data_IF_342841260403
#
_entry.id   IF_342841260403
#
_cell.length_a   1.000
_cell.length_b   1.000
_cell.length_c   1.000
_cell.angle_alpha   90.00
_cell.angle_beta   90.00
_cell.angle_gamma   90.00
#
_symmetry.space_group_name_H-M   'P 1'
#
loop_
_entity.id
_entity.type
_entity.pdbx_description
1 polymer ?
#
# COMPACT_ATOMS: atom_id res chain seq x y z
N UNK A 1 16.65 -22.33 -2.72
CA UNK A 1 16.80 -21.08 -4.05
C UNK A 1 17.41 -19.42 -2.91
N UNK A 2 18.44 -19.06 -2.57
CA UNK A 2 18.24 -17.76 -1.84
C UNK A 2 17.24 -16.56 -2.75
N UNK A 3 16.22 -15.92 -2.48
CA UNK A 3 14.84 -15.26 -2.59
C UNK A 3 15.58 -13.55 -2.74
N UNK A 4 16.94 -13.59 -2.71
CA UNK A 4 17.88 -11.97 -2.47
C UNK A 4 17.61 -11.06 -3.73
N UNK A 5 17.33 -9.95 -3.87
CA UNK A 5 16.78 -8.84 -4.42
C UNK A 5 18.13 -8.22 -4.50
N UNK A 6 18.39 -7.37 -5.79
CA UNK A 6 19.70 -6.58 -5.67
C UNK A 6 19.04 -5.12 -4.88
N UNK A 7 19.68 -4.84 -4.61
CA UNK A 7 19.30 -3.26 -3.83
C UNK A 7 18.87 -2.18 -4.26
N UNK A 8 19.34 -2.12 -5.87
CA UNK A 8 19.00 -1.15 -6.58
C UNK A 8 17.19 -1.27 -7.06
N UNK A 9 16.58 -2.61 -6.16
CA UNK A 9 15.66 -2.88 -6.78
C UNK A 9 14.48 -2.47 -5.71
N UNK A 10 15.02 -1.82 -4.34
CA UNK A 10 14.44 -1.96 -3.18
C UNK A 10 14.41 -0.10 -2.75
N UNK A 11 15.74 0.21 -3.85
CA UNK A 11 15.09 2.11 -3.57
C UNK A 11 14.62 2.80 -3.99
N UNK A 12 14.17 3.89 -3.90
CA UNK A 12 12.61 4.74 -4.22
C UNK A 12 13.82 6.46 -4.01
N UNK A 13 13.05 6.97 -5.08
CA UNK A 13 13.46 8.20 -4.97
C UNK A 13 12.41 8.79 -4.49
N UNK A 14 12.47 9.52 -3.58
CA UNK A 14 11.40 10.80 -2.71
C UNK A 14 11.14 12.52 -3.57
N UNK A 15 10.10 12.14 -4.34
CA UNK A 15 9.63 13.24 -4.97
C UNK A 15 8.56 14.10 -4.38
N UNK A 16 8.59 15.24 -3.87
CA UNK A 16 8.09 16.72 -2.83
C UNK A 16 7.12 17.15 -3.90
N UNK A 17 5.89 17.15 -4.14
CA UNK A 17 4.60 17.64 -5.28
C UNK A 17 4.32 18.75 -4.42
N UNK A 18 4.77 19.98 -4.76
CA UNK A 18 3.94 21.37 -4.15
C UNK A 18 2.43 21.20 -4.51
N UNK A 19 1.81 22.00 -3.65
CA UNK A 19 0.67 21.97 -3.49
C UNK A 19 0.39 23.16 -3.95
N UNK A 20 -1.23 23.60 -5.18
CA UNK A 20 -0.86 24.53 -5.71
C UNK A 20 -1.29 26.11 -4.67
N UNK A 21 -0.98 25.80 -3.74
CA UNK A 21 -1.81 27.38 -2.69
C UNK A 21 -0.62 27.92 -1.89
N UNK A 22 0.79 27.72 -2.43
CA UNK A 22 1.77 28.84 -2.23
C UNK A 22 2.12 28.87 -1.13
N UNK A 23 1.34 28.01 -0.37
CA UNK A 23 1.70 28.46 1.50
C UNK A 23 3.19 27.67 1.74
N UNK A 24 3.97 28.17 2.79
CA UNK A 24 5.74 28.47 3.03
C UNK A 24 5.72 26.66 3.21
N UNK A 25 7.05 26.34 3.59
CA UNK A 25 7.72 25.11 3.32
C UNK A 25 7.79 24.72 4.88
N UNK A 26 7.67 24.90 5.54
CA UNK A 26 7.86 24.14 6.80
C UNK A 26 6.98 22.84 7.51
N UNK A 27 6.32 22.88 6.87
CA UNK A 27 5.18 21.39 7.43
C UNK A 27 5.39 20.57 6.51
N UNK A 28 5.94 19.27 6.80
CA UNK A 28 6.13 18.33 6.21
C UNK A 28 4.51 17.12 6.02
N UNK A 29 3.84 17.57 6.48
CA UNK A 29 2.34 17.17 6.44
C UNK A 29 1.54 17.72 5.10
N UNK A 30 1.96 18.89 4.52
CA UNK A 30 1.11 19.83 3.83
C UNK A 30 1.97 19.16 2.31
N UNK A 31 2.76 18.72 1.86
CA UNK A 31 3.12 18.09 0.89
C UNK A 31 2.70 16.81 0.21
N UNK A 32 2.42 15.93 -0.13
CA UNK A 32 2.24 14.88 -0.33
C UNK A 32 3.29 13.69 -0.64
N UNK A 33 4.32 13.43 -0.28
CA UNK A 33 6.01 12.21 -0.45
C UNK A 33 5.43 11.35 -1.71
N UNK A 34 6.17 11.45 -2.98
CA UNK A 34 5.94 10.26 -3.82
C UNK A 34 7.37 9.55 -3.61
N UNK A 35 7.14 8.27 -3.29
CA UNK A 35 8.25 7.12 -3.58
C UNK A 35 8.11 6.83 -4.88
N UNK A 36 9.37 7.34 -6.12
CA UNK A 36 9.31 6.30 -7.37
C UNK A 36 10.55 5.17 -7.28
N UNK A 37 9.84 3.90 -7.45
CA UNK A 37 10.62 2.58 -7.66
C UNK A 37 10.78 2.60 -9.11
N UNK A 38 12.24 1.79 -9.16
CA UNK A 38 12.91 2.00 -10.55
C UNK A 38 11.49 0.80 -11.18
N UNK A 39 11.99 1.02 -12.83
CA UNK A 39 10.94 0.10 -13.67
C UNK A 39 11.36 -1.35 -13.05
N UNK A 40 12.37 -2.31 -12.96
CA UNK A 40 12.34 -2.92 -12.23
C UNK A 40 11.54 -3.36 -10.88
N UNK A 41 12.02 -2.41 -9.96
CA UNK A 41 11.34 -2.35 -8.55
C UNK A 41 9.80 -2.60 -8.94
N UNK A 42 9.06 -2.34 -9.85
CA UNK A 42 7.81 -1.70 -9.58
C UNK A 42 7.13 -3.16 -10.54
N UNK A 43 7.83 -3.37 -11.77
CA UNK A 43 7.63 -4.79 -12.43
C UNK A 43 7.64 -5.97 -11.58
N UNK A 44 8.38 -5.81 -10.57
CA UNK A 44 8.78 -7.35 -9.36
C UNK A 44 7.78 -7.14 -8.78
N UNK A 45 6.91 -5.51 -8.06
CA UNK A 45 5.45 -5.62 -7.39
C UNK A 45 4.64 -6.23 -8.11
N UNK A 46 4.74 -6.12 -8.92
CA UNK A 46 3.49 -6.38 -10.07
C UNK A 46 3.55 -7.67 -10.14
N UNK A 47 4.37 -8.77 -10.50
CA UNK A 47 4.84 -10.19 -10.57
C UNK A 47 4.52 -10.96 -9.14
N UNK A 48 4.84 -10.10 -7.82
CA UNK A 48 4.71 -10.91 -6.48
C UNK A 48 3.33 -10.86 -6.42
N UNK A 49 2.25 -9.46 -6.48
CA UNK A 49 0.79 -9.37 -6.42
C UNK A 49 0.38 -10.22 -7.25
N UNK A 50 0.81 -10.78 -8.66
CA UNK A 50 -0.10 -11.38 -9.49
C UNK A 50 0.28 -13.20 -9.09
N UNK A 51 1.54 -13.04 -8.28
CA UNK A 51 1.35 -14.49 -7.81
C UNK A 51 1.26 -14.91 -6.62
N UNK A 52 0.97 -13.82 -6.13
CA UNK A 52 -0.02 -13.71 -4.75
C UNK A 52 -1.41 -13.65 -4.77
N UNK A 53 -2.28 -13.84 -5.94
CA UNK A 53 -3.39 -13.34 -6.27
C UNK A 53 -4.35 -14.75 -5.85
N UNK A 54 -4.28 -15.36 -5.47
CA UNK A 54 -4.80 -16.46 -4.96
C UNK A 54 -5.04 -16.04 -3.02
N UNK A 55 -3.77 -15.98 -2.90
CA UNK A 55 -3.68 -15.12 -1.42
C UNK A 55 -4.40 -13.99 -1.21
N UNK A 56 -4.47 -13.33 -1.92
CA UNK A 56 -5.15 -11.97 -1.56
C UNK A 56 -6.58 -11.87 -2.43
N UNK A 57 -7.25 -13.30 -2.25
CA UNK A 57 -8.07 -13.09 -3.44
C UNK A 57 -9.22 -13.57 -2.50
N UNK A 58 -8.87 -14.05 -1.34
CA UNK A 58 -10.15 -13.77 0.21
C UNK A 58 -10.43 -13.02 0.88
N UNK A 59 -10.85 -11.65 0.56
CA UNK A 59 -11.42 -11.12 1.02
C UNK A 59 -12.98 -10.83 1.56
N UNK A 60 -13.20 -10.35 2.46
CA UNK A 60 -14.90 -10.16 2.95
C UNK A 60 -15.47 -9.65 1.79
N UNK A 61 -17.01 -10.23 1.78
CA UNK A 61 -17.79 -10.06 0.52
C UNK A 61 -18.47 -8.05 0.77
N UNK A 62 -17.92 -7.76 2.08
CA UNK A 62 -17.89 -6.07 1.89
C UNK A 62 -16.93 -5.49 1.27
N UNK A 63 -16.03 -5.64 1.04
CA UNK A 63 -14.62 -5.22 0.81
C UNK A 63 -14.94 -4.62 -0.73
N UNK A 64 -15.02 -3.61 -0.69
CA UNK A 64 -15.37 -3.31 -2.44
C UNK A 64 -13.80 -2.40 -2.91
N UNK A 65 -12.72 -2.00 -2.25
CA UNK A 65 -11.63 -1.19 -2.45
C UNK A 65 -10.57 -2.34 -2.86
N UNK A 66 -9.71 -1.97 -3.90
CA UNK A 66 -9.18 -2.99 -4.36
C UNK A 66 -9.18 -4.68 -4.92
N UNK A 67 -10.88 -4.19 -5.29
CA UNK A 67 -11.45 -5.97 -5.47
C UNK A 67 -11.72 -5.90 -7.19
N UNK A 68 -11.37 -6.75 -7.60
CA UNK A 68 -11.57 -6.72 -9.13
C UNK A 68 -13.22 -7.23 -8.97
N UNK A 69 -13.91 -6.35 -9.82
CA UNK A 69 -15.39 -5.81 -10.53
C UNK A 69 -16.42 -5.27 -9.53
N UNK A 70 -15.28 -4.63 -8.50
CA UNK A 70 -16.32 -3.68 -7.46
C UNK A 70 -15.97 -2.34 -7.60
N UNK A 71 -16.42 -1.43 -7.50
CA UNK A 71 -16.27 0.07 -7.22
C UNK A 71 -16.76 0.71 -6.17
N UNK A 72 -16.28 1.80 -6.11
CA UNK A 72 -17.30 3.03 -5.31
C UNK A 72 -18.94 2.75 -5.16
N UNK A 73 -18.84 2.85 -6.89
CA UNK A 73 -20.15 2.56 -6.33
C UNK A 73 -21.35 1.82 -6.20
N UNK A 74 -20.43 -0.10 -6.70
CA UNK A 74 -20.97 -0.93 -6.37
C UNK A 74 -21.05 -0.79 -4.86
N UNK A 75 -20.42 -0.14 -3.75
CA UNK A 75 -20.17 -0.38 -2.32
C UNK A 75 -21.24 0.81 -1.70
N UNK A 76 -21.58 1.70 -2.89
CA UNK A 76 -22.92 2.73 -2.38
C UNK A 76 -23.68 2.29 -2.18
N UNK A 77 -24.49 1.55 -3.33
CA UNK A 77 -25.62 0.80 -3.82
C UNK A 77 -25.88 -0.01 -2.42
N UNK A 78 -24.60 -1.12 -2.17
CA UNK A 78 -24.92 -2.08 -1.04
C UNK A 78 -24.86 -1.60 0.20
N UNK A 79 -24.78 -0.41 0.54
CA UNK A 79 -25.04 0.21 1.37
C UNK A 79 -26.31 1.04 0.95
N UNK A 80 -26.92 1.71 0.83
CA UNK A 80 -27.83 1.78 0.54
C UNK A 80 -29.44 0.73 0.66
N UNK A 81 -28.62 -0.46 -0.29
CA UNK A 81 -29.68 -1.20 -0.11
C UNK A 81 -29.66 -1.61 1.22
N UNK A 82 -29.22 -2.00 2.22
CA UNK A 82 -28.76 -2.24 3.58
C UNK A 82 -29.77 -1.00 4.69
N UNK A 83 -29.50 0.20 4.26
CA UNK A 83 -30.38 0.95 4.90
C UNK A 83 -31.86 1.27 4.21
N UNK A 84 -32.54 0.72 3.07
CA UNK A 84 -33.87 -0.06 2.81
C UNK A 84 -34.57 -0.65 3.14
N UNK A 85 -33.24 -1.86 3.34
CA UNK A 85 -34.06 -2.87 3.82
C UNK A 85 -34.08 -3.38 5.65
N UNK A 86 -33.81 -2.28 6.47
CA UNK A 86 -33.91 -2.10 7.62
C UNK A 86 -35.03 -1.88 7.86
N UNK A 87 -36.22 -2.26 9.05
CA UNK A 87 -37.52 -1.82 9.88
C UNK A 87 -37.23 -0.56 10.48
N UNK A 88 -36.00 -0.36 10.84
CA UNK A 88 -35.85 0.36 12.15
C UNK A 88 -35.94 1.92 12.07
N UNK A 89 -36.24 2.77 12.61
CA UNK A 89 -37.11 4.37 12.58
C UNK A 89 -35.70 4.73 12.29
N UNK A 90 -34.03 4.35 12.83
CA UNK A 90 -33.37 5.21 12.62
C UNK A 90 -32.37 4.06 12.35
N UNK A 91 -31.30 4.94 11.32
CA UNK A 91 -30.50 3.93 10.92
C UNK A 91 -29.43 4.91 11.04
N UNK A 92 -27.30 4.65 11.45
CA UNK A 92 -26.86 5.24 11.98
C UNK A 92 -25.52 5.01 10.90
N UNK A 93 -24.86 6.11 10.43
CA UNK A 93 -23.90 5.75 9.32
C UNK A 93 -22.30 5.91 10.20
N UNK A 94 -21.49 4.98 10.60
CA UNK A 94 -20.17 5.15 10.68
C UNK A 94 -19.04 5.01 9.64
N UNK A 95 -18.22 6.50 9.53
CA UNK A 95 -17.18 6.23 8.90
C UNK A 95 -15.80 6.37 9.57
N UNK A 96 -14.95 5.40 8.99
CA UNK A 96 -13.41 5.44 9.52
C UNK A 96 -12.72 6.18 8.69
N UNK A 97 -12.17 6.82 8.91
CA UNK A 97 -10.72 7.14 8.10
C UNK A 97 -9.28 6.95 8.60
N UNK A 98 -8.26 6.16 8.04
CA UNK A 98 -7.41 5.52 8.46
C UNK A 98 -6.13 6.70 8.11
N UNK A 99 -5.40 7.86 8.69
CA UNK A 99 -4.43 8.78 8.16
C UNK A 99 -3.07 7.81 8.41
N UNK A 100 -2.70 7.67 7.03
CA UNK A 100 -1.20 7.46 6.08
C UNK A 100 -1.54 6.13 6.40
N UNK A 101 -2.70 5.21 6.37
CA UNK A 101 -2.75 4.03 6.06
C UNK A 101 -0.97 3.14 5.46
N UNK A 102 -0.71 3.53 4.27
CA UNK A 102 -0.10 3.01 4.25
C UNK A 102 1.96 3.26 4.19
N UNK A 103 1.55 4.45 5.11
CA UNK A 103 3.09 4.66 5.85
C UNK A 103 3.21 4.03 6.70
N UNK A 104 2.12 3.50 7.64
CA UNK A 104 2.17 3.25 8.97
C UNK A 104 2.01 1.81 8.55
N UNK A 105 1.86 1.06 7.29
CA UNK A 105 1.81 -0.46 7.90
C UNK A 105 3.20 -1.28 8.52
N UNK A 106 2.06 -2.12 9.32
CA UNK A 106 3.38 -3.16 10.04
C UNK A 106 3.44 -4.18 9.22
N UNK A 107 5.30 -4.06 8.29
CA UNK A 107 5.14 -5.76 7.41
C UNK A 107 5.14 -6.90 7.60
N UNK A 108 5.50 -7.12 9.25
CA UNK A 108 6.09 -7.85 9.87
C UNK A 108 4.53 -8.91 9.84
N UNK A 109 3.86 -7.71 10.22
CA UNK A 109 1.78 -8.56 10.69
C UNK A 109 1.78 -9.13 9.03
N UNK A 110 2.09 -8.24 7.53
CA UNK A 110 1.66 -8.63 6.60
C UNK A 110 2.22 -9.81 6.42
N UNK A 111 3.75 -10.16 6.12
CA UNK A 111 4.23 -10.73 6.12
C UNK A 111 3.55 -12.34 7.00
N UNK A 112 3.03 -12.45 7.89
CA UNK A 112 2.33 -13.36 9.05
C UNK A 112 0.80 -13.75 8.49
N UNK A 113 0.28 -12.67 7.89
CA UNK A 113 -1.08 -12.69 7.33
C UNK A 113 -0.56 -14.01 5.85
N UNK A 114 0.33 -13.43 5.08
CA UNK A 114 0.87 -13.93 3.94
C UNK A 114 1.10 -15.14 4.02
N UNK A 115 1.88 -15.44 5.13
CA UNK A 115 2.42 -17.08 5.17
C UNK A 115 0.67 -18.03 5.33
N UNK A 116 0.47 -17.62 6.27
CA UNK A 116 -1.32 -17.98 6.70
C UNK A 116 -1.78 -18.38 5.61
N UNK A 117 -2.00 -17.52 4.54
CA UNK A 117 -3.23 -17.65 3.61
C UNK A 117 -2.68 -18.56 2.72
N UNK A 118 -0.70 -19.07 2.71
CA UNK A 118 -0.69 -20.22 1.69
C UNK A 118 0.63 -19.76 0.61
N UNK A 119 1.26 -18.37 1.37
CA UNK A 119 1.93 -17.77 0.29
C UNK A 119 3.45 -18.55 -0.12
N UNK A 120 3.53 -19.30 -1.24
CA UNK A 120 4.59 -19.99 -1.66
C UNK A 120 6.07 -19.61 -1.11
N UNK A 121 6.95 -20.14 -0.72
CA UNK A 121 7.78 -20.43 0.35
C UNK A 121 8.87 -19.71 -0.42
N UNK A 122 9.20 -19.73 -2.03
CA UNK A 122 9.84 -18.78 -2.51
C UNK A 122 9.57 -17.32 -2.61
N UNK A 123 8.15 -16.61 -2.75
CA UNK A 123 7.75 -15.48 -3.00
C UNK A 123 7.77 -14.95 -1.60
N UNK A 124 7.25 -15.95 -0.45
CA UNK A 124 7.49 -14.90 1.00
C UNK A 124 9.17 -14.90 0.78
N UNK A 125 10.41 -15.53 0.75
CA UNK A 125 11.36 -14.82 1.00
C UNK A 125 11.60 -13.52 0.27
N UNK A 126 11.01 -13.62 -1.21
CA UNK A 126 11.39 -12.34 -1.74
C UNK A 126 11.08 -11.33 -1.29
N UNK A 127 9.38 -11.46 -0.67
CA UNK A 127 9.14 -10.49 0.20
C UNK A 127 9.65 -9.99 1.09
N UNK A 128 10.51 -10.88 1.65
CA UNK A 128 11.31 -10.74 3.22
C UNK A 128 12.02 -10.15 2.82
N UNK A 129 13.12 -9.74 1.82
CA UNK A 129 14.41 -9.73 1.22
C UNK A 129 13.49 -8.27 0.98
N UNK A 130 12.39 -8.14 0.17
CA UNK A 130 11.99 -6.95 -0.77
C UNK A 130 11.61 -5.73 0.59
N UNK A 131 11.15 -6.41 1.57
CA UNK A 131 10.65 -5.53 2.75
C UNK A 131 11.75 -5.19 4.29
N UNK A 132 12.79 -5.22 3.25
CA UNK A 132 14.31 -5.36 4.05
C UNK A 132 14.97 -4.58 3.07
N UNK A 133 16.11 -3.15 4.47
CA UNK A 133 16.85 -2.82 3.56
C UNK A 133 16.36 -1.87 2.48
N UNK A 134 15.27 -1.60 2.75
CA UNK A 134 14.62 -0.69 1.72
C UNK A 134 15.20 0.89 2.02
N UNK A 135 15.63 1.39 0.90
CA UNK A 135 16.09 3.11 0.77
C UNK A 135 15.31 3.48 0.36
N UNK A 136 14.93 4.96 0.65
CA UNK A 136 14.81 6.49 -0.30
C UNK A 136 15.65 7.42 -0.23
N UNK A 137 15.79 8.16 -1.25
CA UNK A 137 16.89 8.86 -1.69
C UNK A 137 16.21 10.37 -1.95
N UNK A 138 16.21 11.61 -1.04
CA UNK A 138 15.71 12.43 -1.57
C UNK A 138 16.52 13.70 -2.02
N UNK A 139 16.53 13.85 -3.46
CA UNK A 139 16.89 14.58 -4.22
C UNK A 139 16.81 16.25 -4.34
N UNK A 140 17.50 17.28 -4.08
CA UNK A 140 17.69 18.55 -4.24
C UNK A 140 18.62 19.07 -5.01
N UNK A 141 18.40 19.31 -6.28
CA UNK A 141 19.64 19.33 -7.20
C UNK A 141 20.54 18.76 -7.12
N UNK A 142 21.95 18.99 -6.76
CA UNK A 142 22.96 18.02 -7.35
C UNK A 142 23.22 16.90 -6.16
N UNK A 143 22.56 17.43 -4.96
CA UNK A 143 22.37 16.35 -3.36
C UNK A 143 21.85 15.47 -3.33
N UNK A 144 21.60 14.74 -2.58
CA UNK A 144 20.99 13.60 -2.94
C UNK A 144 21.44 13.08 -1.61
N UNK A 145 20.52 12.82 -0.34
CA UNK A 145 19.87 12.04 1.01
C UNK A 145 19.21 11.07 1.13
N UNK A 146 20.19 9.92 1.48
CA UNK A 146 19.23 8.56 1.80
C UNK A 146 19.38 8.63 3.23
N UNK A 147 18.00 7.78 2.95
CA UNK A 147 17.52 6.94 4.62
C UNK A 147 16.52 5.61 4.81
N UNK A 148 17.28 4.95 5.39
CA UNK A 148 16.68 3.98 5.74
C UNK A 148 15.06 3.86 5.75
N UNK A 149 14.02 2.98 5.48
CA UNK A 149 12.61 2.87 5.61
C UNK A 149 11.96 1.04 6.02
N UNK A 150 12.07 1.22 7.72
CA UNK A 150 11.64 0.19 8.53
C UNK A 150 10.09 0.21 8.59
N UNK A 151 9.25 1.24 8.22
CA UNK A 151 7.97 1.18 8.22
C UNK A 151 7.43 1.75 7.33
N UNK A 152 6.51 1.25 6.44
CA UNK A 152 5.54 1.75 5.47
C UNK A 152 6.07 2.36 4.23
N UNK A 153 5.78 1.71 2.71
CA UNK A 153 6.49 2.43 1.32
C UNK A 153 5.54 3.32 1.10
N UNK A 154 5.89 4.59 0.70
CA UNK A 154 5.19 5.75 0.20
C UNK A 154 4.23 5.40 -0.66
N UNK A 155 3.43 6.57 -0.43
CA UNK A 155 1.48 6.50 -1.51
C UNK A 155 1.44 5.69 -2.86
N UNK A 156 2.46 5.42 -3.15
CA UNK A 156 1.98 4.93 -4.68
C UNK A 156 2.93 3.21 -5.38
N UNK A 157 3.35 2.48 -4.28
CA UNK A 157 3.73 1.17 -4.33
C UNK A 157 2.55 0.24 -4.77
N UNK A 158 2.65 -0.81 -5.83
CA UNK A 158 1.72 -1.32 -6.08
C UNK A 158 0.82 -2.31 -4.63
N UNK A 159 2.00 -2.99 -3.97
CA UNK A 159 2.15 -3.85 -3.18
C UNK A 159 1.78 -3.14 -2.14
N UNK A 160 1.73 -1.96 -1.73
CA UNK A 160 1.24 -0.62 -0.68
C UNK A 160 -0.33 -0.73 -0.82
N UNK A 161 -0.96 -0.51 -1.94
CA UNK A 161 -2.66 -0.51 -2.28
C UNK A 161 -3.09 -1.71 -1.65
N UNK A 162 -2.10 -2.65 -2.41
CA UNK A 162 -2.96 -4.34 -1.87
C UNK A 162 -2.94 -4.62 -0.67
N UNK A 163 -2.35 -4.32 0.28
CA UNK A 163 -1.47 -4.50 1.26
C UNK A 163 -2.49 -3.67 2.46
N UNK A 164 -2.50 -2.35 2.23
CA UNK A 164 -3.51 -1.74 2.91
C UNK A 164 -5.05 -2.63 3.11
N UNK A 165 -5.61 -3.97 2.55
CA UNK A 165 -6.91 -4.25 2.62
C UNK A 165 -6.70 -5.51 3.36
N UNK A 166 -5.17 -6.18 3.58
CA UNK A 166 -4.88 -6.95 4.80
C UNK A 166 -4.95 -6.62 6.18
N UNK A 167 -5.21 -5.05 6.43
CA UNK A 167 -5.10 -4.45 8.30
C UNK A 167 -6.42 -4.52 8.91
#
# INVERSE_FOLDING_TARGET
>A
MEGRLPNVWKEGKLVVLPKSNGKYITDSKVYPSLTLFSVLGKTLEQVILRCSGKVLGDYSDSQHGFTKGRSTVTDLIAMLDSVRASTRKYVQLMFLDISSAFDRAWWPMILVKLRQRGCLPNIYTMLVDYFSNGRVGLFVGSRVRWKTTNMGRPQRSFLGQHCGTCC
#
